data_IF_289958145365
#
_entry.id   IF_289958145365
#
_cell.length_a   1.000
_cell.length_b   1.000
_cell.length_c   1.000
_cell.angle_alpha   90.00
_cell.angle_beta   90.00
_cell.angle_gamma   90.00
#
_symmetry.space_group_name_H-M   'P 1'
#
loop_
_entity.id
_entity.type
_entity.pdbx_description
1 polymer ?
#
# COMPACT_ATOMS: atom_id res chain seq x y z
N UNK A 1 21.95 78.50 -4.06
CA UNK A 1 21.13 78.72 -5.24
C UNK A 1 20.96 77.07 -5.51
N UNK A 2 19.16 76.87 -5.79
CA UNK A 2 18.78 76.02 -6.66
C UNK A 2 19.48 74.47 -7.24
N UNK A 3 19.07 73.99 -6.84
CA UNK A 3 17.23 73.08 -7.14
C UNK A 3 17.65 71.79 -7.20
N UNK A 4 16.71 70.72 -6.62
CA UNK A 4 16.01 69.39 -7.01
C UNK A 4 15.56 69.66 -8.62
N UNK A 5 15.52 67.98 -9.28
CA UNK A 5 14.32 67.03 -8.45
C UNK A 5 14.99 65.28 -8.99
N UNK A 6 14.56 64.60 -7.86
CA UNK A 6 14.26 63.57 -7.77
C UNK A 6 13.44 62.99 -9.30
N UNK A 7 14.32 61.79 -9.71
CA UNK A 7 12.97 60.88 -10.34
C UNK A 7 12.50 59.51 -9.60
N UNK A 8 11.58 59.55 -9.58
CA UNK A 8 10.62 58.49 -8.88
C UNK A 8 11.24 57.52 -9.67
N UNK A 9 11.57 56.04 -9.27
CA UNK A 9 11.60 55.16 -10.26
C UNK A 9 10.17 54.28 -9.83
N UNK A 10 9.18 54.37 -10.92
CA UNK A 10 7.51 53.52 -10.63
C UNK A 10 7.99 51.98 -10.47
N UNK A 11 7.90 51.52 -9.32
CA UNK A 11 7.60 50.30 -9.07
C UNK A 11 6.39 49.79 -9.66
N UNK A 12 6.74 48.82 -10.84
CA UNK A 12 5.57 48.31 -11.02
C UNK A 12 4.97 46.98 -10.07
N UNK A 13 3.73 47.41 -9.69
CA UNK A 13 2.81 46.48 -9.23
C UNK A 13 3.00 45.01 -9.19
N UNK A 14 3.88 43.94 -9.20
CA UNK A 14 4.24 42.79 -9.81
C UNK A 14 2.97 42.32 -8.93
N UNK A 15 2.08 41.67 -9.15
CA UNK A 15 1.10 40.54 -8.71
C UNK A 15 0.88 39.67 -7.10
N UNK A 16 -0.05 40.58 -6.44
CA UNK A 16 -0.48 39.86 -5.33
C UNK A 16 -1.56 39.16 -5.85
N UNK A 17 -1.23 37.85 -5.86
CA UNK A 17 -2.34 36.42 -6.93
C UNK A 17 -1.73 35.59 -6.53
N UNK A 18 -2.05 34.55 -5.93
CA UNK A 18 -2.57 33.57 -5.93
C UNK A 18 -1.32 32.61 -4.09
N UNK A 19 -1.89 32.89 -3.01
CA UNK A 19 -1.75 32.22 -2.17
C UNK A 19 -2.68 31.77 -2.01
N UNK A 20 -2.35 30.58 -3.24
CA UNK A 20 -3.31 29.06 -3.06
C UNK A 20 -2.78 28.51 -1.71
N UNK A 21 -3.68 28.29 -1.13
CA UNK A 21 -3.82 27.25 0.16
C UNK A 21 -3.41 26.14 -0.21
N UNK A 22 -2.09 25.67 -0.10
CA UNK A 22 -1.41 24.63 0.05
C UNK A 22 -2.19 23.74 1.50
N UNK A 23 -3.25 23.60 1.30
CA UNK A 23 -4.00 22.52 2.46
C UNK A 23 -2.73 21.52 2.86
N UNK A 24 -2.37 21.72 3.82
CA UNK A 24 -1.05 20.42 4.08
C UNK A 24 -2.13 19.32 4.52
N UNK A 25 -1.93 18.33 3.36
CA UNK A 25 -3.35 17.06 3.26
C UNK A 25 -1.80 16.44 4.61
N UNK A 26 -2.37 15.66 5.61
CA UNK A 26 -2.04 15.06 6.86
C UNK A 26 -1.49 13.50 5.83
N UNK A 27 -0.17 13.45 6.41
CA UNK A 27 0.76 12.17 6.13
C UNK A 27 -0.27 11.10 5.68
N UNK A 28 -1.61 10.69 7.22
CA UNK A 28 -2.41 9.73 6.74
C UNK A 28 -3.19 10.20 5.56
N UNK A 29 -3.64 11.37 5.22
CA UNK A 29 -4.48 11.96 4.07
C UNK A 29 -3.88 11.17 2.32
N UNK A 30 -2.51 11.46 2.44
CA UNK A 30 -1.75 11.29 1.37
C UNK A 30 -1.52 9.76 1.27
N UNK A 31 -1.37 8.86 1.92
CA UNK A 31 -1.31 7.57 2.39
C UNK A 31 -2.74 6.79 2.21
N UNK A 32 -3.82 7.38 2.19
CA UNK A 32 -5.27 6.69 2.56
C UNK A 32 -5.53 7.25 0.63
N UNK A 33 -5.01 8.28 -0.16
CA UNK A 33 -5.43 8.47 -1.39
C UNK A 33 -4.89 7.93 -2.48
N UNK A 34 -3.39 7.21 -2.66
CA UNK A 34 -3.07 6.13 -3.08
C UNK A 34 -3.79 5.01 -3.71
N UNK A 35 -4.04 4.60 -4.69
CA UNK A 35 -4.60 3.51 -4.95
C UNK A 35 -4.08 2.20 -4.65
N UNK A 36 -4.28 0.94 -4.01
CA UNK A 36 -3.55 -0.42 -4.12
C UNK A 36 -2.35 -0.65 -5.17
N UNK A 37 -3.25 -0.57 -6.79
CA UNK A 37 -2.41 -0.63 -7.40
C UNK A 37 -1.37 0.05 -7.90
N UNK A 38 -1.29 1.67 -7.77
CA UNK A 38 -0.40 2.51 -7.63
C UNK A 38 0.62 2.23 -6.76
N UNK A 39 0.09 2.03 -5.16
CA UNK A 39 1.42 1.30 -4.40
C UNK A 39 1.87 0.25 -4.91
N UNK A 40 1.33 -1.18 -5.11
CA UNK A 40 2.18 -1.82 -6.10
C UNK A 40 3.06 -1.80 -6.80
N UNK A 41 2.98 -1.00 -7.72
CA UNK A 41 4.19 -0.69 -8.90
C UNK A 41 4.69 0.08 -8.43
N UNK A 42 4.36 1.15 -7.31
CA UNK A 42 5.90 1.51 -6.62
C UNK A 42 6.83 0.82 -6.02
N UNK A 43 6.50 -0.37 -5.48
CA UNK A 43 7.18 -0.84 -4.73
C UNK A 43 7.87 -2.54 -5.17
N UNK A 44 7.15 -2.33 -6.77
CA UNK A 44 7.89 -3.20 -7.91
C UNK A 44 8.92 -2.38 -8.55
N UNK A 45 8.89 -1.48 -8.85
CA UNK A 45 9.94 -0.41 -9.15
C UNK A 45 11.13 -0.37 -8.80
N UNK A 46 10.60 0.26 -7.25
CA UNK A 46 11.66 0.37 -6.09
C UNK A 46 12.52 -1.04 -5.99
N UNK A 47 11.91 -2.25 -5.81
CA UNK A 47 12.01 -3.86 -5.89
C UNK A 47 13.37 -3.80 -7.06
N UNK A 48 12.62 -3.09 -7.96
CA UNK A 48 13.67 -3.75 -9.44
C UNK A 48 15.49 -2.17 -9.46
N UNK A 49 15.15 -1.53 -8.85
CA UNK A 49 16.22 -0.61 -8.41
C UNK A 49 16.81 -0.58 -7.43
N UNK A 50 16.74 -1.71 -6.13
CA UNK A 50 17.07 -2.20 -5.50
C UNK A 50 17.22 -1.22 -4.12
N UNK A 51 16.20 -0.67 -4.37
CA UNK A 51 15.82 0.85 -3.36
C UNK A 51 14.96 0.24 -2.45
N UNK A 52 15.79 1.18 -1.11
CA UNK A 52 14.92 -0.23 0.16
C UNK A 52 13.12 0.26 0.36
N UNK A 53 12.45 -0.86 0.64
CA UNK A 53 11.23 -0.50 1.03
C UNK A 53 10.94 -0.39 2.54
N UNK A 54 10.11 1.30 2.44
CA UNK A 54 10.03 1.92 3.88
C UNK A 54 8.48 1.80 3.97
N UNK A 55 7.74 1.90 5.15
CA UNK A 55 6.94 1.43 5.55
C UNK A 55 5.64 0.78 5.42
N UNK A 56 6.16 -0.33 4.56
CA UNK A 56 5.36 -1.54 4.22
C UNK A 56 4.58 -2.26 5.03
N UNK A 57 4.77 -2.16 6.38
CA UNK A 57 3.74 -3.16 7.27
C UNK A 57 2.89 -1.82 7.81
N UNK A 58 2.61 -0.35 7.35
CA UNK A 58 1.72 0.23 7.49
C UNK A 58 0.42 -0.08 6.21
N UNK A 59 1.13 -0.59 5.40
CA UNK A 59 0.42 -0.71 3.76
C UNK A 59 -0.57 -1.93 4.45
N UNK A 60 -0.34 -3.08 5.38
CA UNK A 60 -1.14 -3.90 5.85
C UNK A 60 -2.88 -3.24 6.17
N UNK A 61 -2.46 -2.05 6.93
CA UNK A 61 -3.75 -1.59 7.16
C UNK A 61 -4.89 -1.18 5.91
N UNK A 62 -4.23 -0.97 4.69
CA UNK A 62 -5.83 -0.90 3.62
C UNK A 62 -6.42 -1.79 3.55
N UNK A 63 -7.54 -1.86 3.28
CA UNK A 63 -8.61 -2.67 3.31
C UNK A 63 -8.43 -3.12 1.52
N UNK A 64 -8.24 -2.43 1.18
CA UNK A 64 -8.42 -2.37 -0.42
C UNK A 64 -7.29 -2.88 -1.25
N UNK A 65 -5.68 -3.89 -0.24
CA UNK A 65 -4.48 -4.03 -0.60
C UNK A 65 -5.58 -5.81 -0.55
N UNK A 66 -6.28 -5.96 0.62
CA UNK A 66 -6.64 -7.55 0.90
C UNK A 66 -7.29 -7.35 0.11
N UNK A 67 -8.77 -6.85 -0.54
CA UNK A 67 -9.40 -6.98 -1.68
C UNK A 67 -8.65 -7.50 -3.29
N UNK A 68 -8.23 -6.55 -3.62
CA UNK A 68 -6.87 -7.06 -4.74
C UNK A 68 -6.45 -8.35 -4.51
N UNK A 69 -5.67 -8.56 -3.34
CA UNK A 69 -4.91 -9.94 -2.97
C UNK A 69 -6.14 -10.70 -3.26
N UNK A 70 -7.03 -10.77 -2.43
CA UNK A 70 -8.54 -12.03 -2.31
C UNK A 70 -8.87 -12.32 -3.80
N UNK A 71 -9.01 -10.72 -4.74
CA UNK A 71 -9.26 -11.18 -6.09
C UNK A 71 -8.12 -11.54 -7.26
N UNK A 72 -6.85 -12.08 -6.64
CA UNK A 72 -5.99 -13.11 -7.21
C UNK A 72 -5.79 -13.76 -7.25
N UNK A 73 -6.33 -14.73 -5.79
CA UNK A 73 -6.12 -15.52 -5.14
C UNK A 73 -7.34 -16.38 -5.71
N UNK A 74 -8.56 -15.60 -5.57
CA UNK A 74 -9.81 -16.81 -5.81
C UNK A 74 -9.72 -17.00 -7.02
N UNK A 75 -9.02 -16.49 -8.01
CA UNK A 75 -9.05 -17.00 -9.61
C UNK A 75 -8.27 -18.45 -9.45
N UNK A 76 -7.12 -18.52 -8.80
CA UNK A 76 -6.62 -19.98 -8.42
C UNK A 76 -6.82 -20.92 -8.62
N UNK A 77 -7.06 -21.97 -9.27
CA UNK A 77 -7.41 -23.51 -9.11
C UNK A 77 -7.38 -24.15 -7.65
N UNK A 78 -6.13 -23.78 -6.89
CA UNK A 78 -5.66 -24.30 -5.90
C UNK A 78 -7.14 -23.66 -4.33
N UNK A 79 -7.57 -21.97 -5.03
CA UNK A 79 -8.38 -21.43 -3.82
C UNK A 79 -9.65 -22.25 -3.28
N UNK A 80 -9.84 -23.33 -3.33
CA UNK A 80 -10.61 -24.12 -2.69
C UNK A 80 -9.96 -25.05 -2.02
N UNK A 81 -8.48 -25.06 -1.82
CA UNK A 81 -8.42 -26.21 -1.66
C UNK A 81 -7.88 -25.87 0.34
N UNK A 82 -8.31 -26.83 1.22
CA UNK A 82 -8.19 -26.75 2.55
C UNK A 82 -6.82 -26.16 2.66
N UNK A 83 -6.42 -25.52 4.11
CA UNK A 83 -5.27 -25.75 4.66
C UNK A 83 -4.79 -26.45 5.61
N UNK A 84 -4.58 -25.70 6.94
CA UNK A 84 -4.67 -27.15 7.81
C UNK A 84 -6.00 -26.73 8.61
N UNK A 85 -6.53 -25.56 9.05
CA UNK A 85 -7.80 -25.89 9.14
C UNK A 85 -8.86 -25.54 8.30
N UNK A 86 -10.17 -26.15 7.81
CA UNK A 86 -10.86 -26.29 6.88
C UNK A 86 -11.51 -25.53 6.25
N UNK A 87 -10.81 -23.99 6.34
CA UNK A 87 -11.31 -23.31 5.57
C UNK A 87 -10.43 -22.97 4.66
N UNK A 88 -11.41 -22.81 3.39
CA UNK A 88 -10.97 -21.94 1.94
C UNK A 88 -11.09 -20.81 1.76
N UNK A 89 -10.02 -20.22 0.62
CA UNK A 89 -11.05 -18.96 -0.07
C UNK A 89 -12.35 -18.41 0.37
N UNK A 90 -13.00 -19.10 -0.11
CA UNK A 90 -14.51 -18.93 0.11
C UNK A 90 -15.07 -18.06 1.49
N UNK A 91 -14.27 -18.58 2.56
CA UNK A 91 -14.62 -18.32 3.78
C UNK A 91 -14.51 -17.09 4.21
N UNK A 92 -13.34 -16.16 3.26
CA UNK A 92 -13.14 -14.47 2.79
C UNK A 92 -14.22 -13.69 3.32
N UNK A 93 -14.53 -12.93 4.11
CA UNK A 93 -15.74 -11.84 4.39
C UNK A 93 -14.79 -10.28 5.05
N UNK A 94 -15.49 -9.62 4.85
CA UNK A 94 -14.67 -8.45 4.59
C UNK A 94 -14.87 -7.79 5.80
N UNK A 95 -15.54 -8.22 7.03
CA UNK A 95 -15.52 -8.18 8.96
C UNK A 95 -13.93 -9.11 8.99
N UNK A 96 -14.06 -10.52 8.90
CA UNK A 96 -12.67 -11.26 8.44
C UNK A 96 -11.27 -10.00 8.22
N UNK A 97 -11.84 -9.73 7.21
CA UNK A 97 -10.48 -8.32 6.82
C UNK A 97 -10.32 -7.52 8.08
N UNK A 98 -11.51 -6.76 8.34
CA UNK A 98 -11.17 -5.53 9.53
C UNK A 98 -10.68 -6.32 11.00
N UNK A 99 -11.10 -7.55 11.05
CA UNK A 99 -10.49 -8.15 12.09
C UNK A 99 -9.23 -8.59 12.48
N UNK A 100 -8.80 -9.05 10.96
CA UNK A 100 -7.49 -9.19 11.02
C UNK A 100 -6.57 -7.79 10.87
N UNK A 101 -6.74 -6.62 10.42
CA UNK A 101 -6.21 -5.27 10.35
C UNK A 101 -6.50 -4.77 11.39
N UNK A 102 -7.12 -4.73 12.11
CA UNK A 102 -7.03 -4.32 13.80
C UNK A 102 -6.26 -5.48 14.57
N UNK A 103 -6.63 -6.59 14.38
CA UNK A 103 -5.30 -7.82 15.09
C UNK A 103 -3.72 -6.90 14.14
N UNK A 104 -3.87 -6.92 13.30
CA UNK A 104 -2.29 -5.85 12.99
C UNK A 104 -1.85 -4.87 13.33
N UNK A 105 -2.94 -3.83 13.53
CA UNK A 105 -2.51 -2.67 14.30
C UNK A 105 -2.30 -2.63 16.09
N UNK A 106 -2.84 -3.77 16.30
CA UNK A 106 -2.38 -3.79 17.67
C UNK A 106 -1.19 -5.39 17.93
N UNK A 107 -0.57 -5.34 16.69
CA UNK A 107 0.40 -6.62 17.05
C UNK A 107 0.39 -7.50 17.31
N UNK A 108 -1.12 -8.20 17.59
CA UNK A 108 -1.62 -9.69 18.18
C UNK A 108 -2.34 -10.26 17.44
N UNK A 109 -1.92 -10.31 15.84
CA UNK A 109 -2.09 -11.28 14.97
C UNK A 109 -1.02 -12.34 15.05
N UNK A 110 -1.57 -13.52 15.21
CA UNK A 110 -1.21 -14.75 14.89
C UNK A 110 -1.32 -15.63 13.91
N UNK A 111 -0.12 -15.74 13.01
CA UNK A 111 0.24 -16.26 11.81
C UNK A 111 -0.84 -18.14 11.81
N UNK A 112 -1.24 -18.20 11.17
CA UNK A 112 -1.88 -20.09 10.94
C UNK A 112 -0.70 -20.75 10.58
N UNK A 113 -0.34 -22.07 10.86
CA UNK A 113 0.71 -22.71 10.23
C UNK A 113 -0.24 -23.34 8.85
N UNK A 114 0.99 -22.71 8.10
CA UNK A 114 0.65 -23.69 6.10
C UNK A 114 0.67 -25.28 6.35
N UNK A 115 -0.08 -25.33 5.75
CA UNK A 115 -0.17 -27.39 5.39
C UNK A 115 0.97 -27.27 4.39
N UNK A 116 1.16 -28.37 4.84
CA UNK A 116 2.89 -28.89 3.84
C UNK A 116 2.30 -30.48 2.70
N UNK A 117 2.91 -29.88 1.75
CA UNK A 117 2.44 -30.99 0.98
C UNK A 117 3.74 -31.67 0.07
N UNK A 118 3.31 -32.31 -0.02
CA UNK A 118 4.68 -33.45 -0.48
C UNK A 118 4.46 -33.67 -2.24
N UNK A 119 5.33 -32.68 -3.28
CA UNK A 119 4.60 -33.17 -4.89
C UNK A 119 5.62 -34.29 -5.31
N UNK A 120 5.55 -35.65 -5.59
CA UNK A 120 6.39 -36.56 -6.35
C UNK A 120 6.83 -36.12 -7.65
N UNK A 121 8.46 -36.01 -7.68
CA UNK A 121 9.02 -35.33 -8.90
C UNK A 121 9.60 -36.80 -9.46
N UNK A 122 9.03 -36.21 -10.83
CA UNK A 122 9.40 -36.95 -11.91
C UNK A 122 10.89 -38.04 -11.32
N UNK A 123 12.08 -37.75 -10.87
CA UNK A 123 13.25 -38.49 -10.66
C UNK A 123 13.17 -39.01 -9.65
N UNK A 124 11.61 -39.16 -8.77
CA UNK A 124 11.98 -40.67 -7.33
C UNK A 124 11.98 -38.96 -6.41
N UNK A 125 12.79 -38.28 -6.39
CA UNK A 125 12.85 -37.47 -5.19
C UNK A 125 11.45 -36.78 -4.46
N UNK A 126 11.29 -36.28 -3.66
CA UNK A 126 10.50 -35.48 -3.05
C UNK A 126 10.55 -34.07 -2.93
N UNK A 127 9.69 -33.52 -3.33
CA UNK A 127 10.33 -31.51 -3.09
C UNK A 127 8.99 -31.09 -2.12
N UNK A 128 9.57 -30.32 -0.71
CA UNK A 128 8.38 -29.73 -0.01
C UNK A 128 8.35 -28.02 -0.90
N UNK A 129 6.98 -27.83 -0.75
CA UNK A 129 6.19 -26.58 -0.83
C UNK A 129 6.15 -26.27 0.50
#
# INVERSE_FOLDING_TARGET
MKGQPSKEGQSTPFDKGVQGRYREVSHAEVCAMQSTDTYLGLLQERGKRGLPLERVYRQLYNKNLYLTAYGKIYRNTGAMTHGVTEETADSMSLEKIETMIDALRHERYQWKPARRVYIPKRTGATRFL
#
